data_IF_993047214776
#
_entry.id   IF_993047214776
#
_cell.length_a   1.000
_cell.length_b   1.000
_cell.length_c   1.000
_cell.angle_alpha   90.00
_cell.angle_beta   90.00
_cell.angle_gamma   90.00
#
_symmetry.space_group_name_H-M   'P 1'
#
loop_
_entity.id
_entity.type
_entity.pdbx_description
1 polymer ?
#
# COMPACT_ATOMS: atom_id res chain seq x y z
N UNK A 1 47.21 32.67 29.26
CA UNK A 1 46.89 32.51 29.21
C UNK A 1 46.27 31.94 28.68
N UNK A 2 45.86 31.32 28.60
CA UNK A 2 44.84 30.72 27.86
C UNK A 2 44.29 29.87 27.47
N UNK A 3 44.08 29.73 26.93
CA UNK A 3 43.98 29.00 26.37
C UNK A 3 43.13 27.76 26.18
N UNK A 4 42.71 27.23 25.87
CA UNK A 4 41.81 26.86 26.50
C UNK A 4 41.08 26.42 25.87
N UNK A 5 40.11 26.15 25.30
CA UNK A 5 39.43 26.52 24.72
C UNK A 5 39.47 24.94 24.01
N UNK A 6 39.79 24.62 23.14
CA UNK A 6 39.53 23.59 21.86
C UNK A 6 38.26 22.58 22.69
N UNK A 7 38.46 22.78 23.68
CA UNK A 7 37.91 21.20 24.88
C UNK A 7 36.34 21.24 24.50
N UNK A 8 35.94 22.59 23.72
CA UNK A 8 34.07 22.44 23.50
C UNK A 8 34.01 21.43 22.38
N UNK A 9 34.84 21.79 21.96
CA UNK A 9 34.70 21.42 20.04
C UNK A 9 34.46 19.77 19.97
N UNK A 10 35.22 19.14 20.77
CA UNK A 10 35.06 17.69 21.09
C UNK A 10 33.88 17.18 21.44
N UNK A 11 33.28 18.39 22.45
CA UNK A 11 31.61 17.43 22.72
C UNK A 11 30.76 17.41 21.75
N UNK A 12 30.76 18.51 21.00
CA UNK A 12 29.80 18.76 19.92
C UNK A 12 29.95 17.61 18.94
N UNK A 13 31.20 17.33 18.36
CA UNK A 13 31.40 16.07 17.72
C UNK A 13 30.40 14.72 17.84
N UNK A 14 30.91 14.87 19.42
CA UNK A 14 30.26 13.69 20.57
C UNK A 14 28.61 13.13 20.08
N UNK A 15 28.12 14.18 20.46
CA UNK A 15 26.83 14.51 20.08
C UNK A 15 26.38 14.40 18.93
N UNK A 16 26.84 14.68 17.91
CA UNK A 16 26.78 14.26 16.39
C UNK A 16 26.63 13.25 16.53
N UNK A 17 27.48 12.57 16.57
CA UNK A 17 27.67 10.99 16.37
C UNK A 17 26.49 10.31 16.80
N UNK A 18 26.08 10.45 18.26
CA UNK A 18 25.20 10.08 19.16
C UNK A 18 23.77 9.91 18.01
N UNK A 19 23.57 11.03 17.36
CA UNK A 19 22.49 11.18 16.54
C UNK A 19 22.78 10.35 15.12
N UNK A 20 23.48 9.88 15.21
CA UNK A 20 24.03 9.13 13.60
C UNK A 20 23.48 7.65 14.21
N UNK A 21 23.56 6.98 15.69
CA UNK A 21 22.98 5.84 15.78
C UNK A 21 21.32 5.57 15.23
N UNK A 22 20.96 6.63 15.19
CA UNK A 22 19.62 6.03 14.97
C UNK A 22 19.57 5.71 13.73
N UNK A 23 19.30 4.58 13.62
CA UNK A 23 18.95 3.79 12.47
C UNK A 23 17.54 2.82 12.54
N UNK A 24 18.01 2.44 11.50
CA UNK A 24 16.84 1.10 11.19
C UNK A 24 15.71 1.68 11.29
N UNK A 25 15.47 2.77 10.59
CA UNK A 25 13.73 3.40 10.71
C UNK A 25 13.41 3.55 8.93
N UNK A 26 12.87 2.16 8.98
CA UNK A 26 12.42 1.70 7.31
C UNK A 26 11.16 2.56 7.09
N UNK A 27 11.38 4.05 6.50
CA UNK A 27 9.67 4.48 6.02
C UNK A 27 9.01 3.23 5.02
N UNK A 28 7.99 4.34 5.64
CA UNK A 28 6.96 3.16 5.04
C UNK A 28 6.65 3.89 3.47
N UNK A 29 5.75 2.89 2.84
CA UNK A 29 5.60 3.32 1.21
C UNK A 29 4.83 3.21 0.87
N UNK A 30 3.98 4.09 0.13
CA UNK A 30 2.89 4.20 -0.68
C UNK A 30 3.08 3.29 -2.23
N UNK A 31 1.96 2.44 -2.28
CA UNK A 31 2.15 1.38 -3.44
C UNK A 31 0.76 1.51 -4.17
N UNK A 32 0.14 1.92 -5.47
CA UNK A 32 -0.43 2.52 -6.24
C UNK A 32 -1.07 1.08 -7.17
N UNK A 33 -2.23 0.93 -7.35
CA UNK A 33 -2.94 -0.01 -8.01
C UNK A 33 -4.01 0.77 -8.49
N UNK A 34 -4.46 0.43 -10.24
CA UNK A 34 -5.12 0.97 -10.46
C UNK A 34 -6.23 0.32 -10.81
N UNK A 35 -7.76 0.58 -10.76
CA UNK A 35 -8.60 -0.20 -11.22
C UNK A 35 -8.81 -0.04 -13.05
N UNK A 36 -8.85 -0.66 -13.78
CA UNK A 36 -8.51 -0.93 -15.08
C UNK A 36 -9.32 -0.09 -15.64
N UNK A 37 -9.44 0.71 -16.27
CA UNK A 37 -10.27 1.15 -18.07
C UNK A 37 -10.80 0.43 -18.72
N UNK A 38 -12.41 -0.05 -18.59
CA UNK A 38 -12.69 -1.19 -18.97
C UNK A 38 -12.91 -2.58 -18.32
N UNK A 39 -12.53 -2.25 -17.29
CA UNK A 39 -12.45 -3.54 -15.83
C UNK A 39 -13.81 -3.68 -15.71
N UNK A 40 -14.74 -2.82 -15.81
CA UNK A 40 -16.13 -3.42 -15.51
C UNK A 40 -16.99 -3.80 -16.13
N UNK A 41 -16.49 -4.36 -17.36
CA UNK A 41 -16.54 -5.66 -18.33
C UNK A 41 -16.23 -6.71 -18.29
N UNK A 42 -16.58 -7.74 -18.34
CA UNK A 42 -15.84 -8.94 -18.63
C UNK A 42 -14.91 -9.12 -19.55
N UNK A 43 -13.27 -9.98 -19.57
CA UNK A 43 -12.56 -9.77 -20.42
C UNK A 43 -11.27 -9.38 -19.92
N UNK A 44 -11.14 -8.41 -18.63
CA UNK A 44 -9.69 -8.20 -18.27
C UNK A 44 -9.35 -9.22 -17.36
N UNK A 45 -9.95 -10.14 -16.97
CA UNK A 45 -9.59 -11.28 -15.81
C UNK A 45 -8.88 -12.28 -17.14
N UNK A 46 -8.89 -12.31 -18.01
CA UNK A 46 -8.25 -13.09 -19.16
C UNK A 46 -6.53 -12.90 -19.14
N UNK A 47 -6.08 -11.89 -18.90
CA UNK A 47 -4.81 -11.30 -19.23
C UNK A 47 -4.51 -10.97 -17.18
N UNK A 48 -5.07 -10.95 -16.02
CA UNK A 48 -4.79 -10.10 -14.80
C UNK A 48 -4.66 -9.17 -15.16
N UNK A 49 -5.72 -8.32 -15.47
CA UNK A 49 -5.63 -6.86 -16.16
C UNK A 49 -6.55 -6.05 -15.31
N UNK A 50 -7.30 -6.11 -14.44
CA UNK A 50 -8.39 -5.52 -13.82
C UNK A 50 -8.37 -4.62 -12.87
N UNK A 51 -7.28 -5.13 -12.35
CA UNK A 51 -6.42 -4.56 -10.82
C UNK A 51 -5.22 -4.23 -11.43
N UNK A 52 -4.47 -3.06 -11.80
CA UNK A 52 -2.85 -2.90 -12.42
C UNK A 52 -2.45 -2.18 -11.06
N UNK A 53 -1.14 -3.09 -10.76
CA UNK A 53 -0.80 -4.23 -11.09
C UNK A 53 -1.91 -5.33 -10.42
N UNK A 54 -2.14 -6.64 -10.40
CA UNK A 54 -2.89 -7.63 -10.29
C UNK A 54 -2.94 -8.16 -8.34
N UNK A 55 -1.35 -8.43 -8.33
CA UNK A 55 -0.36 -8.98 -7.76
C UNK A 55 0.69 -8.03 -6.80
N UNK A 56 0.83 -7.06 -6.01
CA UNK A 56 1.75 -6.67 -5.22
C UNK A 56 2.35 -7.22 -4.12
N UNK A 57 3.69 -6.85 -3.45
CA UNK A 57 4.25 -7.65 -2.21
C UNK A 57 4.91 -6.56 -1.98
N UNK A 58 4.51 -6.12 -0.31
CA UNK A 58 5.10 -4.90 0.30
C UNK A 58 5.45 -4.99 1.97
N UNK A 59 5.87 -4.66 2.71
CA UNK A 59 6.13 -4.91 3.56
C UNK A 59 5.11 -4.23 5.13
N UNK A 60 5.43 -4.58 6.34
CA UNK A 60 4.04 -4.40 7.39
C UNK A 60 4.68 -2.90 7.56
N UNK A 61 3.15 -2.36 7.65
CA UNK A 61 3.43 -0.86 7.59
C UNK A 61 3.04 0.23 6.45
N UNK A 62 3.10 -0.63 5.40
CA UNK A 62 2.88 -0.32 3.95
C UNK A 62 1.33 0.18 3.75
N UNK A 63 1.00 0.77 2.57
CA UNK A 63 0.22 1.42 2.12
C UNK A 63 -0.02 1.28 1.01
N UNK A 64 -1.16 0.79 0.53
CA UNK A 64 -2.06 0.47 -0.74
C UNK A 64 -2.77 1.39 -1.28
N UNK A 65 -2.50 2.22 -2.35
CA UNK A 65 -3.65 3.43 -2.86
C UNK A 65 -4.44 2.54 -4.10
N UNK A 66 -5.76 2.53 -3.78
CA UNK A 66 -6.54 2.16 -5.32
C UNK A 66 -7.22 3.18 -5.67
N UNK A 67 -7.10 3.19 -7.08
CA UNK A 67 -7.66 4.84 -7.75
C UNK A 67 -8.56 4.02 -8.47
N UNK A 68 -9.60 4.36 -8.84
CA UNK A 68 -10.64 3.60 -9.61
C UNK A 68 -10.33 4.86 -10.94
N UNK A 69 -9.54 4.64 -12.22
CA UNK A 69 -9.24 5.16 -13.46
C UNK A 69 -10.29 4.80 -14.89
N UNK A 70 -11.34 3.65 -14.06
CA UNK A 70 -12.12 3.13 -15.11
C UNK A 70 -13.55 4.50 -14.90
N UNK A 71 -14.54 4.07 -15.86
CA UNK A 71 -15.66 5.51 -16.01
C UNK A 71 -16.86 4.63 -15.21
N UNK A 72 -16.97 3.31 -14.56
CA UNK A 72 -17.68 2.75 -14.03
C UNK A 72 -17.14 2.39 -12.58
N UNK A 73 -18.48 2.07 -11.44
CA UNK A 73 -17.74 1.88 -10.15
C UNK A 73 -17.75 0.58 -9.72
N UNK A 74 -16.32 0.18 -9.07
CA UNK A 74 -16.07 -0.77 -8.50
C UNK A 74 -15.64 -0.57 -6.83
N UNK A 75 -15.11 -1.83 -6.09
CA UNK A 75 -15.01 -1.67 -5.14
C UNK A 75 -13.52 -2.60 -5.37
N UNK A 76 -13.15 -2.18 -3.73
CA UNK A 76 -11.88 -3.65 -3.49
C UNK A 76 -12.06 -3.93 -1.66
N UNK A 77 -12.51 -4.77 -1.80
CA UNK A 77 -12.91 -5.82 -0.89
C UNK A 77 -11.98 -7.10 -0.38
N UNK A 78 -11.52 -7.04 0.75
CA UNK A 78 -10.65 -8.16 1.20
C UNK A 78 -11.75 -9.68 0.85
N UNK A 79 -11.01 -10.63 0.60
CA UNK A 79 -11.38 -11.61 0.38
C UNK A 79 -12.06 -11.97 -1.41
N UNK A 80 -12.59 -13.15 -1.57
CA UNK A 80 -12.22 -13.91 -2.83
C UNK A 80 -14.05 -13.93 -3.35
N UNK A 81 -14.19 -13.89 -4.29
CA UNK A 81 -16.05 -14.20 -5.05
C UNK A 81 -16.50 -15.23 -4.63
N UNK A 82 -15.74 -16.11 -4.07
CA UNK A 82 -15.94 -17.63 -3.85
C UNK A 82 -16.68 -17.65 -1.97
N UNK A 83 -15.28 -16.99 -1.00
CA UNK A 83 -15.67 -17.03 0.08
C UNK A 83 -16.77 -15.40 0.90
N UNK A 84 -16.50 -14.44 -0.29
CA UNK A 84 -17.37 -13.23 0.31
C UNK A 84 -16.09 -13.01 0.81
N UNK A 85 -16.68 -11.52 1.43
CA UNK A 85 -15.67 -10.19 2.11
C UNK A 85 -15.34 -10.65 3.64
N UNK A 86 -13.74 -10.37 3.57
CA UNK A 86 -12.95 -10.97 4.42
C UNK A 86 -13.13 -10.27 5.99
N UNK A 87 -13.85 -8.96 5.63
CA UNK A 87 -13.92 -7.90 6.94
C UNK A 87 -12.68 -7.26 7.16
N UNK A 88 -11.44 -7.75 6.51
CA UNK A 88 -10.34 -6.93 7.00
C UNK A 88 -10.24 -5.63 6.54
N UNK A 89 -10.40 -5.45 4.99
CA UNK A 89 -10.52 -3.85 4.49
C UNK A 89 -12.06 -3.90 3.53
N UNK A 90 -12.41 -2.62 3.10
CA UNK A 90 -13.63 -2.87 2.19
C UNK A 90 -13.45 -1.19 1.75
N UNK A 91 -13.31 -0.73 0.53
CA UNK A 91 -13.09 0.33 0.20
C UNK A 91 -15.10 1.22 0.29
N UNK A 92 -15.98 0.12 0.32
CA UNK A 92 -17.41 0.20 -0.34
C UNK A 92 -17.44 0.45 -1.54
N UNK A 93 -18.19 1.24 -2.50
CA UNK A 93 -18.54 1.40 -4.05
C UNK A 93 -17.44 3.23 -4.21
N UNK A 94 -16.64 2.49 -4.60
CA UNK A 94 -15.91 4.23 -5.42
C UNK A 94 -16.70 4.25 -6.60
N UNK A 95 -16.84 5.48 -7.43
CA UNK A 95 -17.16 5.70 -8.34
C UNK A 95 -16.14 6.42 -8.80
N UNK A 96 -15.94 6.42 -10.34
CA UNK A 96 -14.88 7.37 -11.26
C UNK A 96 -14.53 8.13 -10.47
N UNK A 97 -13.35 7.85 -10.61
CA UNK A 97 -11.89 9.40 -10.47
C UNK A 97 -11.94 9.11 -8.84
N UNK A 98 -12.43 8.44 -7.96
CA UNK A 98 -12.41 8.08 -6.72
C UNK A 98 -11.10 7.21 -5.99
N UNK A 99 -10.68 7.30 -5.02
CA UNK A 99 -9.51 6.23 -4.58
C UNK A 99 -9.72 5.50 -3.08
N UNK A 100 -9.05 4.97 -2.54
CA UNK A 100 -9.16 4.25 -1.65
C UNK A 100 -7.69 3.32 -0.87
N UNK A 101 -7.55 3.74 0.38
CA UNK A 101 -6.29 3.49 0.44
C UNK A 101 -6.02 2.18 2.07
N UNK A 102 -5.22 1.87 2.07
CA UNK A 102 -5.15 0.84 3.50
C UNK A 102 -4.28 0.37 3.96
N UNK A 103 -3.29 0.46 5.29
CA UNK A 103 -2.15 0.55 5.95
C UNK A 103 -2.28 -1.33 6.14
N UNK A 104 -1.18 -2.13 5.53
CA UNK A 104 -1.36 -3.44 5.78
C UNK A 104 -0.18 -3.45 7.26
N UNK A 105 -0.66 -3.45 8.57
CA UNK A 105 0.40 -3.60 9.85
C UNK A 105 0.44 -4.94 10.15
N UNK A 106 0.03 -5.98 9.45
CA UNK A 106 0.01 -7.54 10.00
C UNK A 106 0.64 -7.91 8.56
N UNK A 107 1.95 -8.94 8.64
CA UNK A 107 2.25 -9.99 7.40
C UNK A 107 1.21 -11.19 7.15
N UNK A 108 1.12 -11.33 6.05
CA UNK A 108 0.10 -12.26 5.61
C UNK A 108 0.00 -11.93 3.95
N UNK A 109 -1.18 -12.82 3.69
CA UNK A 109 -1.68 -12.87 1.86
C UNK A 109 -3.25 -12.62 2.23
N UNK A 110 -3.71 -11.35 0.99
CA UNK A 110 -4.53 -10.88 1.62
C UNK A 110 -5.30 -11.00 -0.18
N UNK A 111 -6.11 -11.37 -0.33
CA UNK A 111 -6.60 -11.59 -1.64
C UNK A 111 -7.60 -10.53 -1.95
N UNK A 112 -8.42 -9.74 -2.70
CA UNK A 112 -9.33 -9.38 -2.90
C UNK A 112 -9.76 -8.74 -4.10
N UNK A 113 -11.13 -8.20 -4.05
CA UNK A 113 -12.22 -8.55 -5.18
C UNK A 113 -13.21 -7.45 -5.28
N UNK A 114 -13.77 -7.15 -6.73
CA UNK A 114 -14.76 -6.43 -6.75
C UNK A 114 -16.14 -6.60 -6.55
N UNK A 115 -17.03 -6.00 -5.41
CA UNK A 115 -18.01 -6.90 -5.32
C UNK A 115 -19.41 -6.86 -6.42
N UNK A 116 -19.03 -5.83 -7.39
CA UNK A 116 -19.98 -5.30 -8.32
C UNK A 116 -19.75 -6.07 -9.38
N UNK A 117 -18.37 -6.15 -9.75
CA UNK A 117 -17.65 -7.13 -10.71
C UNK A 117 -16.52 -8.13 -10.34
N UNK A 118 -17.46 -9.28 -10.25
CA UNK A 118 -16.74 -10.40 -9.46
C UNK A 118 -15.62 -11.16 -9.96
N UNK A 119 -15.41 -10.76 -11.42
CA UNK A 119 -13.77 -11.33 -12.12
C UNK A 119 -12.82 -10.60 -11.84
N UNK A 120 -12.89 -9.51 -10.80
CA UNK A 120 -11.81 -8.45 -10.83
C UNK A 120 -11.36 -8.81 -9.41
N UNK A 121 -10.29 -9.43 -9.82
CA UNK A 121 -9.35 -10.11 -8.22
C UNK A 121 -8.01 -9.42 -8.23
N UNK A 122 -7.47 -9.74 -7.19
CA UNK A 122 -5.94 -9.26 -7.01
C UNK A 122 -6.09 -9.24 -5.95
N UNK A 123 -3.92 -9.24 -5.62
CA UNK A 123 -3.60 -9.90 -4.38
C UNK A 123 -2.84 -8.56 -3.22
N UNK A 124 -2.39 -8.11 -2.20
CA UNK A 124 -1.53 -8.38 -1.38
C UNK A 124 -0.74 -9.18 -0.63
N UNK A 125 0.62 -9.60 -0.99
CA UNK A 125 1.29 -10.36 -0.05
C UNK A 125 1.87 -8.96 0.63
N UNK A 126 2.18 -9.47 2.11
CA UNK A 126 2.77 -8.69 3.26
C UNK A 126 3.80 -9.72 4.02
N UNK A 127 5.08 -9.04 3.82
CA UNK A 127 6.05 -9.38 4.76
C UNK A 127 6.23 -8.97 5.59
#
# INVERSE_FOLDING_TARGET
>A
MILLKPVFIIAIVAVAMIGVMVPNVFAESTYSVDMAMGSGAPGCETSNACYLPQDITISTGDTVKWDNVDNAAHTVTGGSPSDGPSGVFDSSLLMAGLDYSFTFNDAGNYDYFCMVHPWMVGSVTVN
#
